data_IF_910883446323
#
_entry.id   IF_910883446323
#
_cell.length_a   1.000
_cell.length_b   1.000
_cell.length_c   1.000
_cell.angle_alpha   90.00
_cell.angle_beta   90.00
_cell.angle_gamma   90.00
#
_symmetry.space_group_name_H-M   'P 1'
#
loop_
_entity.id
_entity.type
_entity.pdbx_description
1 polymer ?
#
# COMPACT_ATOMS: atom_id res chain seq x y z
N UNK A 1 -4.24 -7.64 15.88
CA UNK A 1 -3.37 -8.18 15.19
C UNK A 1 -3.25 -7.19 13.44
N UNK A 2 -1.84 -6.74 13.24
CA UNK A 2 -2.15 -6.26 11.91
C UNK A 2 -1.98 -7.06 10.93
N UNK A 3 -3.21 -6.83 9.81
CA UNK A 3 -3.11 -7.86 8.88
C UNK A 3 -2.13 -8.07 7.74
N UNK A 4 -1.41 -8.67 7.34
CA UNK A 4 -0.51 -8.99 6.75
C UNK A 4 -0.41 -8.62 4.94
N UNK A 5 0.35 -6.97 4.96
CA UNK A 5 -0.12 -6.81 3.78
C UNK A 5 0.93 -7.57 2.29
N UNK A 6 1.73 -8.38 3.05
CA UNK A 6 2.16 -9.54 1.91
C UNK A 6 1.39 -10.77 1.06
N UNK A 7 0.10 -11.02 2.00
CA UNK A 7 -0.66 -11.72 1.79
C UNK A 7 -2.00 -10.99 0.93
N UNK A 8 -2.26 -9.82 1.12
CA UNK A 8 -2.67 -8.85 0.01
C UNK A 8 -2.37 -8.97 -1.15
N UNK A 9 -1.01 -8.35 -0.90
CA UNK A 9 -0.32 -7.79 -2.59
C UNK A 9 -0.58 -9.02 -2.93
N UNK A 10 -0.32 -10.23 -2.72
CA UNK A 10 -0.69 -11.73 -3.18
C UNK A 10 -1.75 -12.19 -3.52
N UNK A 11 -2.68 -11.59 -2.80
CA UNK A 11 -3.98 -12.56 -3.22
C UNK A 11 -4.66 -11.50 -4.22
N UNK A 12 -4.27 -10.07 -4.01
CA UNK A 12 -5.72 -9.05 -5.36
C UNK A 12 -4.83 -8.32 -6.21
N UNK A 13 -3.71 -8.20 -5.87
CA UNK A 13 -2.57 -7.96 -7.09
C UNK A 13 -1.53 -8.97 -7.90
N UNK A 14 -1.26 -10.29 -7.24
CA UNK A 14 -0.84 -11.12 -7.95
C UNK A 14 0.97 -10.86 -8.03
N UNK A 15 1.10 -9.96 -6.98
CA UNK A 15 3.01 -9.94 -7.19
C UNK A 15 3.28 -10.27 -5.49
N UNK A 16 4.10 -11.25 -6.10
CA UNK A 16 5.00 -12.11 -4.59
C UNK A 16 5.85 -11.42 -4.13
N UNK A 17 6.23 -9.96 -4.14
CA UNK A 17 6.60 -8.89 -2.87
C UNK A 17 6.60 -7.92 -3.45
N UNK A 18 6.67 -6.92 -2.78
CA UNK A 18 6.83 -5.59 -2.92
C UNK A 18 7.96 -5.17 -3.67
N UNK A 19 7.83 -3.95 -4.65
CA UNK A 19 9.33 -3.56 -5.53
C UNK A 19 10.09 -2.26 -4.24
N UNK A 20 11.35 -1.78 -4.25
CA UNK A 20 11.66 -0.90 -3.16
C UNK A 20 10.98 0.08 -2.73
N UNK A 21 10.81 0.13 -1.37
CA UNK A 21 10.25 1.81 -0.94
C UNK A 21 8.80 1.62 -0.41
N UNK A 22 8.05 0.51 -1.23
CA UNK A 22 6.70 0.25 -1.38
C UNK A 22 6.46 -0.40 -0.10
N UNK A 23 6.81 -1.50 0.23
CA UNK A 23 6.43 -1.92 2.11
C UNK A 23 6.38 -0.82 2.74
N UNK A 24 7.82 -0.40 2.75
CA UNK A 24 8.00 0.91 4.19
C UNK A 24 6.93 1.86 4.25
N UNK A 25 6.44 2.29 2.82
CA UNK A 25 4.81 3.39 2.95
C UNK A 25 3.79 2.60 3.29
N UNK A 26 3.76 1.48 2.75
CA UNK A 26 2.30 0.78 3.38
C UNK A 26 2.58 0.33 4.77
N UNK A 27 3.81 0.47 5.49
CA UNK A 27 3.47 -0.18 6.55
C UNK A 27 3.64 1.15 7.47
N UNK A 28 4.02 2.34 7.04
CA UNK A 28 4.16 3.36 7.80
C UNK A 28 2.33 3.93 7.55
N UNK A 29 1.32 3.76 6.50
CA UNK A 29 0.21 3.82 6.76
C UNK A 29 -0.62 2.80 7.70
N UNK A 30 -0.08 1.44 7.79
CA UNK A 30 -1.16 0.69 8.45
C UNK A 30 -0.66 0.91 10.06
N UNK A 31 0.55 1.65 10.40
CA UNK A 31 0.88 2.16 11.81
C UNK A 31 0.34 3.31 12.11
N UNK A 32 -0.50 3.91 11.53
CA UNK A 32 -1.46 5.22 11.37
C UNK A 32 -0.36 6.49 11.41
N UNK A 33 0.62 6.34 10.10
CA UNK A 33 1.68 7.71 10.15
C UNK A 33 1.18 8.16 8.97
N UNK A 34 1.95 9.58 8.99
CA UNK A 34 1.72 9.90 7.46
C UNK A 34 2.98 9.49 6.41
N UNK A 35 3.10 9.35 5.15
CA UNK A 35 3.69 9.12 4.56
C UNK A 35 4.09 9.66 3.16
N UNK A 36 5.22 10.13 3.13
CA UNK A 36 5.27 10.67 1.40
C UNK A 36 6.19 9.79 0.60
N UNK A 37 5.64 9.30 -0.27
CA UNK A 37 5.93 8.43 -1.55
C UNK A 37 6.55 8.70 -3.01
N UNK A 38 7.44 9.00 -3.22
CA UNK A 38 8.25 9.75 -4.18
C UNK A 38 8.61 8.14 -5.11
N UNK A 39 7.75 8.06 -6.06
CA UNK A 39 7.78 6.58 -7.32
C UNK A 39 8.44 7.41 -8.64
N UNK A 40 8.77 6.45 -9.44
CA UNK A 40 8.76 6.61 -11.00
C UNK A 40 7.38 6.79 -11.66
N UNK A 41 7.18 6.96 -12.64
CA UNK A 41 5.77 6.71 -13.24
C UNK A 41 5.98 4.87 -13.36
N UNK A 42 5.13 3.67 -13.78
CA UNK A 42 5.26 2.76 -13.32
C UNK A 42 6.11 2.40 -12.12
N UNK A 43 6.30 2.83 -11.34
CA UNK A 43 6.69 2.36 -10.15
C UNK A 43 5.79 1.65 -9.05
N UNK A 44 4.60 1.49 -9.34
CA UNK A 44 3.39 0.80 -9.11
C UNK A 44 3.10 1.58 -7.23
N UNK A 45 2.85 3.20 -7.98
CA UNK A 45 2.51 3.64 -6.41
C UNK A 45 1.10 3.60 -5.97
N UNK A 46 0.10 3.06 -7.13
CA UNK A 46 -1.00 2.60 -6.75
C UNK A 46 -1.34 1.84 -5.25
N UNK A 47 -0.05 0.80 -5.71
CA UNK A 47 -0.41 -0.42 -4.74
C UNK A 47 -0.17 0.09 -3.13
N UNK A 48 0.83 1.46 -2.60
CA UNK A 48 0.71 2.19 -1.54
C UNK A 48 -0.13 2.49 -1.03
N UNK A 49 -1.09 2.74 -1.58
CA UNK A 49 -2.91 2.98 -0.83
C UNK A 49 -3.81 2.50 -1.00
N UNK A 50 -3.72 1.30 -1.98
CA UNK A 50 -4.40 -0.08 -2.61
C UNK A 50 -4.43 -0.86 -1.18
N UNK A 51 -3.24 -1.39 -1.00
CA UNK A 51 -3.17 -2.23 -0.03
C UNK A 51 -3.25 -2.03 1.31
N UNK A 52 -3.44 -1.15 2.05
CA UNK A 52 -3.63 -0.59 3.13
C UNK A 52 -5.23 0.01 3.11
N UNK A 53 -5.34 -0.21 2.10
CA UNK A 53 -7.24 -0.09 2.05
C UNK A 53 -8.02 -1.03 2.07
N UNK A 54 -7.24 -2.04 1.88
CA UNK A 54 -8.13 -3.77 2.20
C UNK A 54 -7.78 -3.76 3.33
N UNK A 55 -6.73 -3.13 4.27
CA UNK A 55 -6.29 -3.73 5.71
C UNK A 55 -6.94 -2.78 6.67
N UNK A 56 -7.30 -1.81 6.47
CA UNK A 56 -7.65 -0.76 7.80
C UNK A 56 -8.93 -0.81 7.27
N UNK A 57 -9.83 -0.14 8.27
CA UNK A 57 -11.44 -0.02 8.68
C UNK A 57 -12.06 0.56 7.88
N UNK A 58 -12.67 0.89 7.45
CA UNK A 58 -13.42 2.18 6.43
C UNK A 58 -13.15 1.97 5.26
N UNK A 59 -13.36 3.23 4.45
CA UNK A 59 -13.12 3.82 3.43
C UNK A 59 -11.49 4.45 3.17
N UNK A 60 -11.23 4.11 1.90
CA UNK A 60 -9.88 4.82 1.35
C UNK A 60 -10.74 6.11 0.37
N UNK A 61 -10.15 7.06 0.85
CA UNK A 61 -10.94 8.15 -0.25
C UNK A 61 -9.17 8.64 -1.19
N UNK A 62 -9.48 8.58 -2.47
CA UNK A 62 -8.08 8.90 -3.39
C UNK A 62 -8.58 9.90 -4.29
N UNK A 63 -7.51 10.61 -3.71
CA UNK A 63 -7.71 12.39 -4.98
C UNK A 63 -6.51 12.11 -6.03
N UNK A 64 -7.17 12.46 -6.90
CA UNK A 64 -6.50 12.68 -8.21
C UNK A 64 -7.05 13.58 -9.44
N UNK A 65 -7.10 14.60 -9.84
CA UNK A 65 -7.41 15.03 -11.30
C UNK A 65 -7.47 14.69 -12.14
#
# INVERSE_FOLDING_TARGET
MVPDPCSVLRRHFGYDAFRPGQEDLVRAVLRGRDALGILPTGGGKSVCYQVPAHLLPGLTLVVTP
#
